data_IF_460029988543
#
_entry.id   IF_460029988543
#
_cell.length_a   1.000
_cell.length_b   1.000
_cell.length_c   1.000
_cell.angle_alpha   90.00
_cell.angle_beta   90.00
_cell.angle_gamma   90.00
#
_symmetry.space_group_name_H-M   'P 1'
#
loop_
_entity.id
_entity.type
_entity.pdbx_description
1 polymer ?
#
# COMPACT_ATOMS: atom_id res chain seq x y z
N UNK A 1 -48.78 -31.40 -27.27
CA UNK A 1 -47.72 -31.65 -27.88
C UNK A 1 -46.44 -31.39 -27.92
N UNK A 2 -45.16 -31.89 -26.53
CA UNK A 2 -44.14 -31.67 -26.43
C UNK A 2 -42.74 -31.64 -27.63
N UNK A 3 -41.84 -30.32 -27.55
CA UNK A 3 -40.58 -29.88 -27.70
C UNK A 3 -39.99 -29.43 -26.78
N UNK A 4 -38.48 -29.64 -26.49
CA UNK A 4 -37.85 -29.35 -25.28
C UNK A 4 -36.30 -28.01 -26.01
N UNK A 5 -35.74 -27.61 -25.78
CA UNK A 5 -34.36 -27.76 -25.72
C UNK A 5 -34.28 -26.08 -26.82
N UNK A 6 -33.14 -25.79 -26.76
CA UNK A 6 -31.97 -25.72 -25.52
C UNK A 6 -31.56 -23.92 -25.20
N UNK A 7 -31.04 -23.76 -23.57
CA UNK A 7 -30.32 -23.01 -23.34
C UNK A 7 -28.83 -22.61 -24.44
N UNK A 8 -28.32 -21.61 -24.64
CA UNK A 8 -26.71 -21.53 -25.62
C UNK A 8 -25.97 -20.76 -24.07
N UNK A 9 -25.09 -20.68 -23.69
CA UNK A 9 -24.51 -20.02 -22.46
C UNK A 9 -23.27 -19.46 -23.48
N UNK A 10 -23.04 -18.24 -23.51
CA UNK A 10 -22.06 -17.96 -24.33
C UNK A 10 -20.89 -17.86 -23.25
N UNK A 11 -20.52 -18.50 -23.34
CA UNK A 11 -18.85 -18.15 -22.70
C UNK A 11 -18.20 -17.32 -23.52
N UNK A 12 -18.25 -16.07 -22.39
CA UNK A 12 -17.14 -15.12 -23.15
C UNK A 12 -15.80 -15.52 -22.53
N UNK A 13 -14.94 -16.12 -23.27
CA UNK A 13 -13.49 -16.52 -22.75
C UNK A 13 -13.24 -14.88 -22.83
N UNK A 14 -12.60 -14.43 -21.40
CA UNK A 14 -11.59 -13.17 -21.13
C UNK A 14 -10.32 -14.00 -22.07
N UNK A 15 -9.48 -13.24 -22.85
CA UNK A 15 -8.86 -13.22 -23.52
C UNK A 15 -7.67 -12.09 -22.15
N UNK A 16 -7.04 -12.43 -21.06
CA UNK A 16 -6.40 -12.13 -20.64
C UNK A 16 -4.57 -11.93 -21.43
N UNK A 17 -4.72 -10.56 -21.64
CA UNK A 17 -2.91 -10.68 -21.65
C UNK A 17 -2.09 -10.80 -20.75
N UNK A 18 -1.69 -12.41 -21.01
CA UNK A 18 -0.40 -12.66 -20.33
C UNK A 18 0.52 -12.00 -20.44
N UNK A 19 0.98 -10.81 -19.59
CA UNK A 19 1.99 -10.34 -19.14
C UNK A 19 3.19 -11.07 -18.75
N UNK A 20 4.53 -11.38 -19.80
CA UNK A 20 5.35 -12.19 -19.53
C UNK A 20 6.03 -11.57 -18.36
N UNK A 21 6.39 -12.03 -16.86
CA UNK A 21 6.88 -11.54 -15.80
C UNK A 21 8.11 -12.50 -16.21
N UNK A 22 9.24 -11.52 -17.05
CA UNK A 22 10.50 -12.55 -17.80
C UNK A 22 11.40 -11.12 -17.25
N UNK A 23 11.67 -10.88 -16.29
CA UNK A 23 13.19 -10.29 -15.79
C UNK A 23 13.05 -10.83 -13.81
N UNK A 24 12.11 -11.60 -13.32
CA UNK A 24 12.65 -12.14 -11.94
C UNK A 24 13.37 -13.34 -12.13
N UNK A 25 14.45 -13.18 -12.92
CA UNK A 25 15.07 -15.16 -12.59
C UNK A 25 16.58 -14.79 -13.01
N UNK A 26 17.38 -13.84 -12.68
CA UNK A 26 18.83 -13.49 -12.73
C UNK A 26 19.49 -13.23 -11.49
N UNK A 27 18.45 -13.31 -9.92
CA UNK A 27 19.56 -12.55 -9.07
C UNK A 27 19.81 -14.19 -7.77
N UNK A 28 19.97 -14.99 -8.85
CA UNK A 28 20.33 -16.38 -7.67
C UNK A 28 21.28 -17.13 -8.28
N UNK A 29 22.53 -17.09 -9.02
CA UNK A 29 22.98 -17.58 -9.97
C UNK A 29 24.97 -17.02 -10.07
N UNK A 30 25.65 -17.91 -9.19
CA UNK A 30 26.87 -16.79 -9.41
C UNK A 30 27.62 -16.92 -10.94
N UNK A 31 28.35 -15.35 -10.63
CA UNK A 31 29.83 -15.59 -11.52
C UNK A 31 30.60 -14.59 -10.86
N UNK A 32 31.74 -15.29 -10.72
CA UNK A 32 32.68 -14.63 -10.00
C UNK A 32 33.56 -14.27 -11.13
N UNK A 33 34.36 -13.12 -10.59
CA UNK A 33 35.21 -11.71 -10.85
C UNK A 33 34.50 -10.51 -11.29
N UNK A 34 34.93 -9.45 -10.31
CA UNK A 34 36.23 -9.34 -9.60
C UNK A 34 36.23 -8.58 -8.60
N UNK A 35 37.25 -8.34 -7.51
CA UNK A 35 37.47 -7.88 -6.86
C UNK A 35 37.41 -6.76 -6.78
N UNK A 36 36.50 -5.70 -6.41
CA UNK A 36 36.41 -4.09 -6.32
C UNK A 36 35.39 -4.08 -5.05
N UNK A 37 36.14 -3.32 -3.94
CA UNK A 37 35.13 -3.19 -2.70
C UNK A 37 33.87 -3.18 -2.97
N UNK A 38 32.77 -4.06 -2.79
CA UNK A 38 31.34 -4.02 -2.99
C UNK A 38 30.87 -3.41 -1.62
N UNK A 39 30.66 -2.06 -1.91
CA UNK A 39 29.81 -1.03 -1.34
C UNK A 39 28.37 -1.39 -1.74
N UNK A 40 27.62 -1.62 -0.79
CA UNK A 40 26.29 -2.20 -1.04
C UNK A 40 25.70 -1.02 -1.90
N UNK A 41 25.33 -1.29 -2.90
CA UNK A 41 24.68 -0.67 -4.01
C UNK A 41 23.01 -0.13 -3.81
N UNK A 42 23.38 1.29 -2.56
CA UNK A 42 22.39 1.83 -1.97
C UNK A 42 21.12 2.88 -3.14
N UNK A 43 21.99 3.26 -4.11
CA UNK A 43 21.04 3.67 -5.06
C UNK A 43 20.07 2.52 -5.77
N UNK A 44 20.33 1.46 -6.01
CA UNK A 44 19.34 0.50 -6.35
C UNK A 44 18.22 -0.17 -5.36
N UNK A 45 19.02 0.11 -4.40
CA UNK A 45 18.31 -0.62 -2.92
C UNK A 45 17.23 0.92 -2.64
N UNK A 46 17.78 2.36 -2.48
CA UNK A 46 16.63 3.42 -2.75
C UNK A 46 15.86 3.22 -3.51
N UNK A 47 15.89 3.26 -4.58
CA UNK A 47 15.14 3.59 -6.13
C UNK A 47 13.83 1.98 -5.62
N UNK A 48 14.19 0.98 -5.28
CA UNK A 48 13.41 -0.01 -4.72
C UNK A 48 12.63 0.28 -3.43
N UNK A 49 13.01 0.58 -2.56
CA UNK A 49 12.69 0.81 -1.78
C UNK A 49 11.59 2.45 -1.81
N UNK A 50 11.35 3.60 -3.19
CA UNK A 50 10.75 4.64 -2.90
C UNK A 50 10.34 4.08 -3.59
N UNK A 51 9.70 2.97 -4.74
CA UNK A 51 8.89 2.67 -5.65
C UNK A 51 7.59 1.65 -4.79
N UNK A 52 8.39 0.99 -3.59
CA UNK A 52 7.43 0.23 -2.89
C UNK A 52 6.95 0.99 -1.79
N UNK A 53 7.77 1.93 -1.04
CA UNK A 53 7.35 2.74 -0.71
C UNK A 53 5.57 3.72 -0.90
N UNK A 54 5.55 4.11 -1.90
CA UNK A 54 4.53 4.70 -2.75
C UNK A 54 3.37 3.89 -3.55
N UNK A 55 3.82 2.71 -3.53
CA UNK A 55 3.01 1.83 -3.83
C UNK A 55 2.13 1.63 -2.76
N UNK A 56 2.54 1.33 -1.95
CA UNK A 56 2.20 1.09 -0.77
C UNK A 56 0.63 2.44 0.11
N UNK A 57 1.38 3.65 -0.58
CA UNK A 57 0.62 4.80 0.43
C UNK A 57 -0.65 5.25 -0.71
N UNK A 58 -0.05 4.98 -2.21
CA UNK A 58 -1.27 4.59 -3.01
C UNK A 58 -2.67 3.73 -2.39
N UNK A 59 -1.99 2.67 -2.01
CA UNK A 59 -2.53 1.61 -2.00
C UNK A 59 -3.65 2.13 -0.55
N UNK A 60 -2.78 2.89 0.59
CA UNK A 60 -3.52 3.43 2.06
C UNK A 60 -4.83 4.22 1.38
N UNK A 61 -4.07 5.74 0.18
CA UNK A 61 -4.54 6.70 -0.04
C UNK A 61 -6.31 6.02 -0.48
N UNK A 62 -6.18 4.65 -1.92
CA UNK A 62 -7.28 4.26 -2.38
C UNK A 62 -8.02 3.99 -1.26
N UNK A 63 -7.83 3.22 -0.17
CA UNK A 63 -8.24 2.54 0.75
C UNK A 63 -9.28 3.52 1.30
N UNK A 64 -8.51 4.32 1.95
CA UNK A 64 -9.36 5.50 2.42
C UNK A 64 -10.39 6.72 1.44
N UNK A 65 -10.07 6.11 0.18
CA UNK A 65 -11.82 6.63 -0.62
C UNK A 65 -12.40 5.97 -0.40
N UNK A 66 -12.11 4.98 -0.90
CA UNK A 66 -13.11 3.48 -0.28
C UNK A 66 -13.94 3.57 1.58
N UNK A 67 -13.25 3.98 2.23
CA UNK A 67 -13.64 3.83 3.60
C UNK A 67 -14.57 5.07 3.56
N UNK A 68 -13.72 6.42 3.10
CA UNK A 68 -14.40 7.96 3.29
C UNK A 68 -15.69 7.77 2.39
N UNK A 69 -15.88 7.18 1.08
CA UNK A 69 -16.79 7.19 0.73
C UNK A 69 -18.02 6.27 1.25
N UNK A 70 -17.63 5.55 2.06
CA UNK A 70 -18.73 4.52 2.77
C UNK A 70 -18.93 5.35 4.01
N UNK A 71 -18.26 6.02 4.41
CA UNK A 71 -18.60 7.05 5.71
C UNK A 71 -19.39 8.10 4.90
N UNK A 72 -19.20 8.41 4.39
CA UNK A 72 -19.48 9.74 3.60
C UNK A 72 -19.12 11.37 4.09
N UNK A 73 -17.95 11.00 3.91
CA UNK A 73 -16.69 12.27 3.94
C UNK A 73 -16.60 12.26 2.68
N UNK A 74 -16.57 13.87 2.33
CA UNK A 74 -16.60 14.26 1.11
C UNK A 74 -14.98 13.94 0.27
N UNK A 75 -14.90 14.01 -0.61
CA UNK A 75 -13.38 13.03 -1.31
C UNK A 75 -12.75 13.92 -1.83
N UNK A 76 -12.51 15.72 -0.99
CA UNK A 76 -11.69 16.67 -1.03
C UNK A 76 -10.26 16.40 -0.82
N UNK A 77 -10.09 15.79 -0.48
CA UNK A 77 -8.32 15.29 0.47
C UNK A 77 -7.69 14.12 -0.38
N UNK A 78 -8.21 13.33 -1.05
CA UNK A 78 -8.09 12.30 -1.34
C UNK A 78 -6.96 11.78 -2.24
N UNK A 79 -7.11 12.32 -3.30
CA UNK A 79 -6.52 12.54 -4.81
C UNK A 79 -5.67 12.97 -5.32
N UNK A 80 -5.43 14.11 -4.94
CA UNK A 80 -3.87 14.92 -5.02
C UNK A 80 -2.58 14.58 -5.07
N UNK A 81 -2.44 13.43 -4.15
CA UNK A 81 -1.09 12.85 -3.91
C UNK A 81 -0.84 11.43 -4.49
N UNK A 82 -1.81 10.93 -5.56
CA UNK A 82 -1.63 9.91 -6.22
C UNK A 82 -1.56 10.01 -6.99
N UNK A 83 -1.02 11.50 -8.21
CA UNK A 83 -1.03 11.53 -9.69
C UNK A 83 0.67 11.87 -9.98
N UNK A 84 1.50 12.35 -8.72
CA UNK A 84 3.21 12.15 -9.16
C UNK A 84 3.85 11.25 -9.47
N UNK A 85 4.87 10.85 -10.29
CA UNK A 85 5.62 9.99 -10.55
C UNK A 85 6.65 9.85 -9.56
N UNK A 86 7.25 11.71 -9.49
CA UNK A 86 8.16 12.04 -8.91
C UNK A 86 8.43 10.83 -7.41
N UNK A 87 10.03 9.83 -7.46
CA UNK A 87 10.29 9.65 -6.38
C UNK A 87 10.99 9.99 -5.34
N UNK A 88 11.57 11.81 -5.20
CA UNK A 88 11.73 12.28 -4.58
C UNK A 88 11.39 12.21 -2.96
N UNK A 89 12.02 12.92 -1.95
CA UNK A 89 11.83 12.79 -0.53
C UNK A 89 10.42 13.54 0.07
N UNK A 90 10.57 14.77 -0.72
CA UNK A 90 9.28 15.96 -0.50
C UNK A 90 8.62 15.23 -1.22
N UNK A 91 7.83 14.35 -2.11
CA UNK A 91 7.09 13.71 -2.63
C UNK A 91 6.09 12.87 -1.95
N UNK A 92 6.66 12.22 -1.12
CA UNK A 92 7.06 11.15 -0.06
C UNK A 92 6.44 11.18 1.19
N UNK A 93 6.73 12.74 1.28
CA UNK A 93 6.52 13.68 2.40
C UNK A 93 4.89 14.12 2.30
N UNK A 94 4.90 14.84 1.00
CA UNK A 94 3.17 14.88 0.61
C UNK A 94 2.54 13.87 0.67
N UNK A 95 2.85 12.70 0.20
CA UNK A 95 1.96 11.44 0.48
C UNK A 95 1.39 11.01 1.68
N UNK A 96 2.60 10.97 2.40
CA UNK A 96 2.39 10.80 4.37
C UNK A 96 1.36 11.23 4.70
N UNK A 97 2.19 12.63 4.34
CA UNK A 97 0.67 13.73 5.03
C UNK A 97 -0.68 13.74 4.42
N UNK A 98 -0.73 13.42 2.96
CA UNK A 98 -1.97 13.26 3.00
C UNK A 98 -2.89 12.17 3.50
N UNK A 99 -1.90 10.89 3.73
CA UNK A 99 -2.53 9.67 4.46
C UNK A 99 -2.71 10.37 5.69
N UNK A 100 -1.73 10.49 6.62
CA UNK A 100 -2.36 10.97 7.73
C UNK A 100 -3.65 11.94 7.68
N UNK A 101 -3.67 12.69 7.53
CA UNK A 101 -5.17 13.38 7.06
C UNK A 101 -6.17 12.89 6.90
N UNK A 102 -6.35 11.55 5.99
CA UNK A 102 -7.43 10.50 5.28
C UNK A 102 -7.18 10.29 6.96
N UNK A 103 -6.66 9.73 7.43
CA UNK A 103 -6.80 8.30 8.52
C UNK A 103 -7.29 9.18 9.76
N UNK A 104 -6.76 10.67 10.04
CA UNK A 104 -7.42 11.33 11.21
C UNK A 104 -9.10 11.71 10.67
N UNK A 105 -9.47 12.17 9.35
CA UNK A 105 -11.21 12.04 8.92
C UNK A 105 -11.57 11.30 9.36
N UNK A 106 -11.07 10.01 8.62
CA UNK A 106 -12.01 8.43 9.28
C UNK A 106 -11.56 8.10 10.60
N UNK A 107 -10.38 8.03 11.19
CA UNK A 107 -10.92 8.31 12.33
C UNK A 107 -11.89 8.88 13.32
N UNK A 108 -11.75 10.24 13.16
CA UNK A 108 -13.09 11.09 13.79
C UNK A 108 -14.25 10.48 13.30
N UNK A 109 -14.72 10.25 12.18
CA UNK A 109 -16.35 10.15 11.78
C UNK A 109 -16.40 8.28 12.39
N UNK A 110 -15.04 7.06 12.30
CA UNK A 110 -15.68 6.35 12.82
C UNK A 110 -15.93 6.56 14.68
N UNK A 111 -14.93 7.76 15.08
CA UNK A 111 -15.89 7.88 16.50
C UNK A 111 -16.89 9.35 17.00
N UNK A 112 -17.19 9.98 15.61
CA UNK A 112 -18.53 10.34 16.07
C UNK A 112 -19.46 9.26 15.55
N UNK A 113 -19.55 8.11 15.75
CA UNK A 113 -20.90 7.14 15.96
C UNK A 113 -21.21 7.18 13.89
N UNK A 114 -20.25 7.48 13.20
CA UNK A 114 -20.68 6.99 11.53
C UNK A 114 -21.27 5.71 11.43
N UNK A 115 -22.36 5.50 10.30
CA UNK A 115 -22.92 4.38 10.16
C UNK A 115 -23.00 3.85 8.78
N UNK A 116 -23.08 2.49 8.44
CA UNK A 116 -23.39 2.69 6.96
C UNK A 116 -24.33 2.55 6.58
N UNK A 117 -24.83 3.53 6.07
CA UNK A 117 -26.32 3.46 5.29
C UNK A 117 -27.23 2.67 5.08
N UNK A 118 -26.32 1.70 3.71
CA UNK A 118 -26.95 0.70 2.91
C UNK A 118 -25.73 -0.31 2.65
N UNK A 119 -26.35 -1.44 1.76
CA UNK A 119 -25.70 -2.54 1.27
C UNK A 119 -24.40 -1.92 0.83
N UNK A 120 -24.78 -0.62 -0.45
CA UNK A 120 -23.46 -0.44 -1.04
C UNK A 120 -22.53 0.09 -0.18
N UNK A 121 -22.49 0.77 0.80
CA UNK A 121 -22.19 1.48 1.47
C UNK A 121 -21.23 0.15 2.78
N UNK A 122 -21.91 -0.60 3.27
CA UNK A 122 -20.85 -1.97 3.76
C UNK A 122 -20.07 -2.61 2.70
N UNK A 123 -20.70 -2.76 1.33
CA UNK A 123 -19.61 -3.14 0.46
C UNK A 123 -18.44 -2.73 0.23
N UNK A 124 -18.59 -1.03 -0.18
CA UNK A 124 -17.47 -0.04 -0.64
C UNK A 124 -16.72 -0.02 0.46
N UNK A 125 -17.09 -0.11 2.54
CA UNK A 125 -16.59 -0.06 3.48
C UNK A 125 -15.75 -1.15 3.05
N UNK A 126 -15.80 -2.49 2.82
CA UNK A 126 -15.08 -3.89 2.81
C UNK A 126 -13.75 -3.98 1.71
N UNK A 127 -14.33 -3.09 0.31
CA UNK A 127 -13.60 -2.80 -0.55
C UNK A 127 -12.27 -2.13 -0.17
N UNK A 128 -12.70 -0.97 0.45
CA UNK A 128 -11.58 -0.25 1.32
C UNK A 128 -10.67 -1.07 2.40
N UNK A 129 -11.53 -1.67 3.06
CA UNK A 129 -10.87 -2.60 4.40
C UNK A 129 -9.68 -3.84 3.35
N UNK A 130 -10.11 -4.06 2.30
CA UNK A 130 -9.22 -5.32 1.82
C UNK A 130 -7.92 -4.20 1.26
N UNK A 131 -8.01 -3.59 0.49
CA UNK A 131 -6.82 -2.27 -0.04
C UNK A 131 -5.97 -2.02 1.39
N UNK A 132 -7.00 -1.31 2.12
CA UNK A 132 -5.83 -0.70 3.26
C UNK A 132 -5.19 -1.87 4.02
N UNK A 133 -5.94 -3.37 3.91
CA UNK A 133 -4.67 -4.38 4.69
C UNK A 133 -3.50 -4.92 3.63
N UNK A 134 -3.74 -4.72 2.47
CA UNK A 134 -2.47 -4.47 1.75
C UNK A 134 -1.62 -3.31 1.73
N UNK A 135 -2.23 -2.60 1.36
CA UNK A 135 -1.26 -1.19 2.17
C UNK A 135 -0.27 -1.69 3.07
N UNK A 136 -1.42 -2.07 4.07
CA UNK A 136 -0.45 -2.21 5.62
C UNK A 136 0.91 -3.64 5.31
N UNK A 137 0.07 -4.44 4.57
CA UNK A 137 1.06 -6.02 4.18
C UNK A 137 2.65 -4.81 3.82
N UNK A 138 2.09 -4.31 2.54
CA UNK A 138 3.68 -3.62 2.02
C UNK A 138 4.59 -2.68 2.65
N UNK A 139 3.78 -2.32 3.44
CA UNK A 139 4.68 -1.32 4.43
C UNK A 139 5.44 -2.37 5.61
N UNK A 140 5.10 -3.36 5.98
CA UNK A 140 5.13 -4.03 6.79
C UNK A 140 6.44 -4.76 6.17
N UNK A 141 5.93 -5.35 5.14
CA UNK A 141 7.03 -6.12 4.28
C UNK A 141 8.48 -5.58 4.20
N UNK A 142 8.11 -4.33 3.25
CA UNK A 142 9.25 -3.41 3.55
C UNK A 142 10.20 -2.79 4.31
N UNK A 143 9.96 -3.48 5.58
CA UNK A 143 10.75 -3.18 6.78
C UNK A 143 12.36 -3.90 7.04
N UNK A 144 12.44 -5.02 6.10
CA UNK A 144 13.56 -5.79 6.02
C UNK A 144 14.47 -5.28 5.07
N UNK A 145 14.27 -4.75 4.22
CA UNK A 145 14.87 -3.51 3.06
C UNK A 145 14.96 -2.51 3.68
N UNK A 146 14.06 -1.76 4.53
CA UNK A 146 14.31 -0.67 4.91
C UNK A 146 15.95 -0.45 6.19
N UNK A 147 15.69 -2.03 6.92
CA UNK A 147 16.53 -1.79 7.77
C UNK A 147 18.09 -2.06 6.79
N UNK A 148 17.95 -3.08 6.26
CA UNK A 148 19.07 -3.60 5.40
C UNK A 148 19.93 -2.03 4.76
N UNK A 149 18.52 -1.09 4.03
CA UNK A 149 19.33 0.19 3.59
C UNK A 149 19.90 0.89 4.94
N UNK A 150 19.17 1.33 5.79
CA UNK A 150 19.74 1.91 6.94
C UNK A 150 21.10 1.49 7.50
N UNK A 151 21.20 0.27 7.92
CA UNK A 151 22.47 -0.40 7.82
C UNK A 151 23.61 0.23 6.95
N UNK A 152 23.02 0.00 5.97
CA UNK A 152 24.13 0.68 4.28
C UNK A 152 24.48 2.02 4.56
N UNK A 153 23.55 2.90 4.77
CA UNK A 153 23.34 3.78 5.19
C UNK A 153 24.38 4.73 6.20
N UNK A 154 24.50 3.82 7.10
CA UNK A 154 25.40 4.03 8.35
C UNK A 154 26.64 4.19 7.88
N UNK A 155 26.89 3.48 6.63
CA UNK A 155 28.30 3.21 6.44
C UNK A 155 28.42 3.73 5.04
N UNK A 156 27.80 4.86 4.84
CA UNK A 156 27.76 5.61 3.07
C UNK A 156 28.72 6.49 2.93
N UNK A 157 29.47 7.03 2.16
CA UNK A 157 30.15 7.71 2.18
C UNK A 157 29.67 9.30 2.50
N UNK A 158 30.28 10.78 3.27
CA UNK A 158 29.52 11.79 3.09
C UNK A 158 29.06 12.21 1.50
N UNK A 159 29.84 11.72 0.68
CA UNK A 159 29.61 12.07 -1.08
C UNK A 159 28.49 11.67 -1.74
N UNK A 160 27.70 9.93 -0.61
CA UNK A 160 27.25 9.65 -1.51
C UNK A 160 25.42 9.85 -0.84
N UNK A 161 25.75 10.38 0.48
CA UNK A 161 24.63 10.73 0.97
C UNK A 161 23.09 12.10 0.44
N UNK A 162 23.65 13.06 -0.53
CA UNK A 162 23.16 13.53 -1.07
C UNK A 162 21.79 13.07 -1.97
N UNK A 163 22.50 11.79 -2.62
CA UNK A 163 21.89 11.15 -3.60
C UNK A 163 20.90 9.76 -2.64
N UNK A 164 20.87 10.18 -1.09
CA UNK A 164 20.17 8.83 -0.59
C UNK A 164 18.77 9.48 0.60
N UNK A 165 18.51 10.40 -0.31
CA UNK A 165 17.33 11.39 0.65
C UNK A 165 16.52 10.51 0.97
N UNK A 166 15.61 10.02 -0.06
CA UNK A 166 14.38 9.34 -0.43
C UNK A 166 14.28 8.13 0.61
N UNK A 167 15.70 7.43 0.27
CA UNK A 167 15.40 5.90 1.28
C UNK A 167 15.71 6.50 2.66
N UNK A 168 16.65 7.46 3.37
CA UNK A 168 16.76 8.20 4.40
C UNK A 168 15.03 8.63 4.86
N UNK A 169 14.53 9.65 4.17
CA UNK A 169 13.01 10.05 4.50
C UNK A 169 12.89 8.37 4.98
N UNK A 170 12.40 7.36 3.90
CA UNK A 170 11.83 6.58 4.28
C UNK A 170 12.16 5.32 5.29
N UNK A 171 13.45 5.28 5.84
CA UNK A 171 13.98 4.64 7.06
C UNK A 171 13.29 5.39 7.76
N UNK A 172 13.44 6.26 8.33
CA UNK A 172 12.89 7.25 9.58
C UNK A 172 11.10 7.25 9.89
N UNK A 173 10.32 7.72 8.24
CA UNK A 173 9.00 7.63 8.39
C UNK A 173 8.34 6.20 8.53
N UNK A 174 8.76 5.25 7.85
CA UNK A 174 8.29 3.85 7.77
C UNK A 174 7.57 3.01 9.25
N UNK A 175 8.22 3.69 10.47
CA UNK A 175 8.65 2.58 11.44
C UNK A 175 6.70 3.32 12.09
N UNK A 176 6.76 4.64 11.80
CA UNK A 176 5.42 5.52 12.51
C UNK A 176 4.53 4.96 12.02
N UNK A 177 4.47 4.86 9.93
CA UNK A 177 3.91 4.91 9.41
C UNK A 177 2.84 3.72 9.57
N UNK A 178 3.90 2.46 9.83
CA UNK A 178 3.50 1.13 10.08
C UNK A 178 2.14 1.32 11.45
N UNK A 179 2.88 1.51 12.28
CA UNK A 179 2.43 2.18 13.75
C UNK A 179 1.08 2.64 13.72
N UNK A 180 0.86 3.93 12.74
CA UNK A 180 -0.16 4.92 11.97
C UNK A 180 -1.08 3.93 11.40
N UNK A 181 -0.70 3.55 10.81
CA UNK A 181 -1.91 2.05 9.65
C UNK A 181 -2.39 0.90 10.29
N UNK A 182 -1.90 0.69 11.46
CA UNK A 182 -2.25 -0.65 12.01
C UNK A 182 -3.16 0.02 13.30
N UNK A 183 -3.12 1.06 13.93
CA UNK A 183 -3.86 1.67 14.37
C UNK A 183 -5.10 2.31 13.97
N UNK A 184 -5.03 2.70 12.79
CA UNK A 184 -6.55 2.79 12.09
C UNK A 184 -7.06 1.75 11.70
N UNK A 185 -6.30 0.49 11.00
CA UNK A 185 -6.84 -1.11 10.47
C UNK A 185 -7.30 -1.70 11.71
N UNK A 186 -7.10 -1.30 12.71
CA UNK A 186 -7.76 -2.03 13.86
C UNK A 186 -9.23 -1.34 14.29
N UNK A 187 -9.11 0.19 14.10
CA UNK A 187 -10.21 0.83 14.21
C UNK A 187 -11.11 0.53 13.38
N UNK A 188 -10.67 0.48 12.01
CA UNK A 188 -11.67 0.05 10.86
C UNK A 188 -12.12 -1.25 11.02
N UNK A 189 -11.67 -2.02 11.37
CA UNK A 189 -11.71 -3.61 11.77
C UNK A 189 -13.21 -3.89 12.94
N UNK A 190 -12.82 -3.20 13.72
CA UNK A 190 -13.34 -3.01 14.79
C UNK A 190 -14.98 -2.50 14.24
N UNK A 191 -15.17 -1.63 13.92
CA UNK A 191 -16.32 -0.84 12.74
C UNK A 191 -16.73 -1.84 12.11
N UNK A 192 -16.01 -2.41 11.22
CA UNK A 192 -16.47 -3.54 10.38
C UNK A 192 -17.55 -4.47 11.31
N UNK A 193 -16.80 -4.87 11.99
CA UNK A 193 -17.55 -5.84 12.93
C UNK A 193 -18.84 -5.36 13.49
N UNK A 194 -18.92 -4.39 13.99
CA UNK A 194 -19.90 -3.59 14.55
C UNK A 194 -21.04 -3.21 13.99
N UNK A 195 -20.70 -3.25 12.61
CA UNK A 195 -21.70 -2.61 11.03
C UNK A 195 -21.88 -4.14 10.67
N UNK A 196 -21.62 -5.23 11.00
CA UNK A 196 -21.92 -6.54 9.82
C UNK A 196 -21.09 -6.75 8.66
N UNK A 197 -20.13 -6.13 8.36
CA UNK A 197 -19.26 -5.99 7.38
C UNK A 197 -18.21 -7.29 7.27
N UNK A 198 -17.95 -8.22 6.64
CA UNK A 198 -17.31 -9.50 6.34
C UNK A 198 -15.82 -8.58 6.63
N UNK A 199 -14.64 -9.33 7.81
CA UNK A 199 -13.55 -8.65 8.06
C UNK A 199 -13.08 -9.45 6.96
N UNK A 200 -11.90 -9.35 6.22
CA UNK A 200 -10.61 -10.11 5.39
C UNK A 200 -10.13 -10.84 6.59
N UNK A 201 -9.64 -12.00 6.20
CA UNK A 201 -8.78 -12.66 7.50
C UNK A 201 -7.36 -12.72 7.37
N UNK A 202 -7.11 -11.93 6.40
CA UNK A 202 -5.64 -11.07 6.37
C UNK A 202 -5.73 -9.80 7.19
N UNK A 203 -6.73 -9.14 7.36
CA UNK A 203 -6.78 -8.32 8.27
C UNK A 203 -6.39 -8.75 9.61
N UNK A 204 -6.82 -9.85 10.38
CA UNK A 204 -6.09 -10.54 11.61
C UNK A 204 -4.48 -10.52 11.72
N UNK A 205 -4.10 -11.01 10.40
CA UNK A 205 -2.53 -11.15 10.22
C UNK A 205 -1.40 -10.06 10.77
N UNK A 206 -2.23 -8.74 10.40
CA UNK A 206 -1.16 -7.74 10.26
C UNK A 206 -1.87 -6.84 11.57
N UNK A 207 -2.71 -7.18 12.42
CA UNK A 207 -2.91 -6.34 13.92
C UNK A 207 -2.35 -7.53 14.85
#
# INVERSE_FOLDING_TARGET
>A
MKKSIAFAVVSMALVFPVTSFAQFGNFLGGSKSASSSAGADLSGQQSQLTRTYRAAGKDVLTANGHIGAALGIKAQAINAAATSDSMSASDLEAQDKAISADAQAISDALKSGATLKDEAARKEYAEGLVVLVQGVKKYIAMSAEAQTFANGLSSASPMQLPGLQSGAYIVRSLPTSISNLTGLLKNAVSFARSNGVAVPADATSVL
#
